data_IF_923093806976
#
_entry.id   IF_923093806976
#
_cell.length_a   1.000
_cell.length_b   1.000
_cell.length_c   1.000
_cell.angle_alpha   90.00
_cell.angle_beta   90.00
_cell.angle_gamma   90.00
#
_symmetry.space_group_name_H-M   'P 1'
#
loop_
_entity.id
_entity.type
_entity.pdbx_description
1 polymer ?
#
# COMPACT_ATOMS: atom_id res chain seq x y z
N UNK A 1 -8.34 -3.68 2.20
CA UNK A 1 -8.55 -2.75 1.10
C UNK A 1 -9.44 -2.22 1.04
N UNK A 2 -9.54 -0.96 0.35
CA UNK A 2 -10.80 -0.27 0.16
C UNK A 2 -11.39 -1.16 -1.47
N UNK A 3 -12.42 -1.11 -1.46
CA UNK A 3 -13.14 -2.03 -2.65
C UNK A 3 -14.20 -0.39 -3.17
N UNK A 4 -13.31 -0.23 -4.46
CA UNK A 4 -14.63 0.27 -5.09
C UNK A 4 -15.08 -0.14 -6.70
N UNK A 5 -16.08 0.31 -6.75
CA UNK A 5 -17.05 0.10 -8.97
C UNK A 5 -15.47 0.19 -9.80
N UNK A 6 -15.64 -0.97 -10.64
CA UNK A 6 -14.86 -0.41 -12.13
C UNK A 6 -15.03 0.76 -12.81
N UNK A 7 -15.83 1.68 -12.52
CA UNK A 7 -15.83 3.14 -12.99
C UNK A 7 -14.96 3.81 -12.12
N UNK A 8 -15.63 3.98 -10.81
CA UNK A 8 -14.36 4.74 -10.01
C UNK A 8 -13.21 4.23 -9.85
N UNK A 9 -12.94 3.43 -10.10
CA UNK A 9 -11.24 2.23 -10.37
C UNK A 9 -10.42 2.76 -11.79
N UNK A 10 -11.32 3.35 -12.81
CA UNK A 10 -10.51 3.88 -14.02
C UNK A 10 -10.97 5.26 -14.39
N UNK A 11 -11.60 5.86 -13.69
CA UNK A 11 -12.00 7.24 -13.13
C UNK A 11 -9.88 7.62 -12.23
N UNK A 12 -9.80 6.58 -11.53
CA UNK A 12 -8.97 6.59 -10.56
C UNK A 12 -7.15 6.58 -11.43
N UNK A 13 -7.56 5.48 -12.47
CA UNK A 13 -6.56 5.14 -12.99
C UNK A 13 -5.74 6.25 -14.36
N UNK A 14 -6.69 6.40 -14.79
CA UNK A 14 -6.95 8.14 -14.94
C UNK A 14 -5.81 9.36 -15.04
N UNK A 15 -6.99 9.24 -13.61
CA UNK A 15 -5.95 10.59 -12.73
C UNK A 15 -4.50 10.24 -12.20
N UNK A 16 -4.18 9.26 -11.58
CA UNK A 16 -3.21 8.86 -11.20
C UNK A 16 -1.98 8.82 -12.17
N UNK A 17 -2.77 7.78 -13.57
CA UNK A 17 -1.51 7.76 -14.34
C UNK A 17 -1.47 9.41 -15.10
N UNK A 18 -1.52 10.63 -14.48
CA UNK A 18 -1.17 12.20 -15.10
C UNK A 18 0.09 12.24 -14.19
N UNK A 19 0.35 11.07 -12.87
CA UNK A 19 1.35 12.22 -12.24
C UNK A 19 2.67 10.75 -12.13
N UNK A 20 2.14 9.58 -12.63
CA UNK A 20 3.01 8.30 -12.43
C UNK A 20 2.80 6.99 -13.38
N UNK A 21 3.27 6.08 -13.07
CA UNK A 21 2.75 4.31 -13.83
C UNK A 21 1.74 4.14 -12.97
N UNK A 22 0.94 3.82 -13.62
CA UNK A 22 -0.20 2.66 -13.14
C UNK A 22 -0.21 1.16 -13.67
N UNK A 23 -0.37 0.32 -12.83
CA UNK A 23 -0.60 -0.75 -12.91
C UNK A 23 -2.15 -1.63 -12.95
N UNK A 24 -2.47 -2.36 -13.54
CA UNK A 24 -3.69 -2.74 -13.19
C UNK A 24 -3.23 -4.81 -13.18
N UNK A 25 -3.51 -5.37 -12.02
CA UNK A 25 -3.73 -7.01 -12.12
C UNK A 25 -4.86 -7.52 -12.40
N UNK A 26 -4.94 -8.95 -12.44
CA UNK A 26 -5.66 -9.80 -12.57
C UNK A 26 -5.19 -10.95 -12.16
N UNK A 27 -6.52 -11.53 -11.25
CA UNK A 27 -5.73 -12.94 -11.35
C UNK A 27 -5.91 -13.88 -11.77
N UNK A 28 -5.26 -14.70 -11.86
CA UNK A 28 -5.34 -16.03 -12.68
C UNK A 28 -7.21 -17.13 -12.61
N UNK A 29 -7.23 -17.33 -13.16
CA UNK A 29 -8.51 -18.38 -13.69
C UNK A 29 -8.93 -18.94 -13.10
N UNK A 30 -8.11 -19.98 -12.49
CA UNK A 30 -7.90 -20.89 -10.82
C UNK A 30 -8.32 -20.38 -9.84
N UNK A 31 -7.24 -19.28 -9.09
CA UNK A 31 -7.07 -18.87 -7.77
C UNK A 31 -6.74 -18.10 -7.83
N UNK A 32 -7.57 -17.18 -8.99
CA UNK A 32 -7.41 -15.65 -8.31
C UNK A 32 -6.37 -14.63 -8.08
N UNK A 33 -6.19 -13.64 -7.37
CA UNK A 33 -5.15 -13.11 -6.87
C UNK A 33 -4.58 -13.85 -5.61
N UNK A 34 -3.50 -13.64 -5.33
CA UNK A 34 -2.96 -14.20 -3.98
C UNK A 34 -3.37 -13.36 -2.56
N UNK A 35 -3.16 -13.62 -1.27
CA UNK A 35 -3.34 -12.90 -0.33
C UNK A 35 -1.94 -11.57 -0.23
N UNK A 36 -1.06 -12.17 -1.09
CA UNK A 36 0.31 -11.51 -1.47
C UNK A 36 0.20 -10.36 -2.63
N UNK A 37 -0.39 -10.52 -3.25
CA UNK A 37 -0.65 -9.66 -4.47
C UNK A 37 -2.00 -8.94 -3.99
N UNK A 38 -2.90 -9.35 -3.24
CA UNK A 38 -3.86 -8.39 -2.92
C UNK A 38 -3.68 -7.17 -1.76
N UNK A 39 -2.16 -7.44 -0.80
CA UNK A 39 -1.43 -6.80 0.03
C UNK A 39 -0.92 -5.85 -0.94
N UNK A 40 -0.26 -6.07 -1.61
CA UNK A 40 0.81 -5.40 -2.75
C UNK A 40 -0.24 -3.92 -3.66
N UNK A 41 -1.70 -4.41 -3.36
CA UNK A 41 -2.63 -3.46 -4.41
C UNK A 41 -2.83 -2.45 -3.73
N UNK A 42 -2.80 -0.79 -3.87
CA UNK A 42 -3.51 0.24 -3.43
C UNK A 42 -5.24 0.49 -2.80
N UNK A 43 -5.75 -0.45 -4.06
CA UNK A 43 -7.37 -0.66 -4.46
C UNK A 43 -7.52 -1.62 -5.19
N UNK A 44 -8.84 -2.47 -4.43
CA UNK A 44 -9.55 -3.28 -5.06
C UNK A 44 -10.48 -2.81 -6.30
N UNK A 45 -10.53 -2.97 -7.49
CA UNK A 45 -11.69 -3.15 -8.55
C UNK A 45 -12.52 -4.06 -8.31
N UNK A 46 -13.71 -3.71 -8.07
CA UNK A 46 -14.86 -4.44 -8.39
C UNK A 46 -15.89 -4.37 -9.41
N UNK A 47 -16.17 -5.53 -10.34
CA UNK A 47 -16.79 -5.70 -11.65
C UNK A 47 -18.44 -6.38 -11.16
N UNK A 48 -19.19 -4.91 -11.05
CA UNK A 48 -20.37 -5.90 -10.36
C UNK A 48 -20.95 -7.00 -11.75
N UNK A 49 -20.74 -8.22 -11.11
CA UNK A 49 -21.15 -9.54 -11.72
C UNK A 49 -22.63 -10.07 -11.37
N UNK A 50 -23.36 -11.12 -11.64
CA UNK A 50 -24.75 -11.56 -11.64
C UNK A 50 -24.10 -12.44 -10.07
N UNK A 51 -25.05 -11.80 -9.02
CA UNK A 51 -24.81 -13.32 -7.71
C UNK A 51 -24.77 -14.92 -7.61
N UNK A 52 -25.55 -15.18 -8.85
CA UNK A 52 -25.38 -16.48 -9.07
C UNK A 52 -23.91 -16.96 -9.59
N UNK A 53 -23.28 -15.82 -10.47
CA UNK A 53 -22.07 -16.27 -11.19
C UNK A 53 -21.13 -15.06 -11.20
N UNK A 54 -20.26 -15.07 -10.21
CA UNK A 54 -19.32 -14.26 -9.45
C UNK A 54 -17.71 -14.08 -10.54
N UNK A 55 -18.15 -15.22 -11.31
CA UNK A 55 -16.90 -15.10 -12.25
C UNK A 55 -16.84 -14.60 -13.38
N UNK A 56 -15.85 -13.69 -13.99
CA UNK A 56 -15.49 -13.51 -15.04
C UNK A 56 -14.30 -13.95 -15.78
N UNK A 57 -14.48 -14.46 -16.93
CA UNK A 57 -12.97 -14.81 -17.77
C UNK A 57 -12.66 -13.41 -17.40
N UNK A 58 -10.94 -13.90 -17.73
CA UNK A 58 -9.84 -12.63 -17.62
C UNK A 58 -10.24 -11.64 -18.77
N UNK A 59 -10.34 -12.45 -19.56
CA UNK A 59 -10.66 -11.89 -21.28
C UNK A 59 -11.15 -10.60 -21.35
N UNK A 60 -12.71 -11.03 -20.33
CA UNK A 60 -13.74 -10.23 -20.03
C UNK A 60 -13.35 -9.40 -19.56
N UNK A 61 -12.79 -9.50 -17.94
CA UNK A 61 -12.83 -8.36 -16.57
C UNK A 61 -11.65 -7.12 -17.68
N UNK A 62 -10.53 -7.86 -18.54
CA UNK A 62 -9.63 -6.91 -18.97
C UNK A 62 -9.68 -6.08 -20.06
N UNK A 63 -11.16 -6.30 -20.68
CA UNK A 63 -12.04 -5.74 -21.95
C UNK A 63 -12.57 -4.32 -21.15
N UNK A 64 -13.47 -5.31 -20.31
CA UNK A 64 -14.26 -3.91 -19.13
C UNK A 64 -13.57 -2.78 -18.50
N UNK A 65 -12.29 -3.46 -18.00
CA UNK A 65 -11.64 -2.35 -17.37
C UNK A 65 -11.11 -1.03 -18.62
N UNK A 66 -10.45 -1.91 -19.42
CA UNK A 66 -9.80 -0.83 -21.21
C UNK A 66 -11.42 0.04 -21.19
N UNK A 67 -12.31 -0.94 -21.57
CA UNK A 67 -13.50 0.26 -21.95
C UNK A 67 -13.92 1.35 -21.07
N UNK A 68 -13.88 1.08 -19.49
CA UNK A 68 -13.98 2.39 -18.59
C UNK A 68 -12.81 3.07 -18.33
N UNK A 69 -11.13 2.78 -18.64
CA UNK A 69 -10.60 4.02 -18.97
C UNK A 69 -10.80 4.60 -20.13
N UNK A 70 -11.00 3.79 -21.47
CA UNK A 70 -11.29 4.56 -22.68
C UNK A 70 -12.01 5.75 -21.97
N UNK A 71 -13.55 5.53 -21.74
CA UNK A 71 -14.59 6.53 -21.30
C UNK A 71 -13.88 7.47 -20.15
N UNK A 72 -13.30 7.31 -19.17
CA UNK A 72 -12.66 8.10 -18.59
C UNK A 72 -11.90 9.01 -19.04
N UNK A 73 -11.07 8.72 -19.80
CA UNK A 73 -9.97 9.30 -20.79
C UNK A 73 -10.60 10.58 -21.24
N UNK A 74 -11.90 10.32 -21.87
CA UNK A 74 -13.03 11.21 -22.72
C UNK A 74 -13.42 12.42 -21.98
N UNK A 75 -13.37 12.31 -20.62
CA UNK A 75 -13.99 12.80 -19.41
C UNK A 75 -12.37 13.50 -18.78
N UNK A 76 -12.12 14.58 -19.44
CA UNK A 76 -10.61 15.43 -19.05
C UNK A 76 -10.74 15.79 -17.68
N UNK A 77 -10.17 14.71 -17.15
CA UNK A 77 -10.12 14.73 -15.33
C UNK A 77 -8.13 14.87 -15.35
N UNK A 78 -8.72 16.81 -14.99
CA UNK A 78 -7.29 17.32 -14.61
C UNK A 78 -6.90 16.66 -13.41
N UNK A 79 -5.18 16.49 -13.54
CA UNK A 79 -4.81 15.96 -12.05
C UNK A 79 -4.77 17.70 -11.51
N UNK A 80 -5.08 17.45 -9.96
CA UNK A 80 -4.45 19.05 -9.66
C UNK A 80 -3.45 19.11 -9.40
N UNK A 81 -3.14 20.44 -9.66
CA UNK A 81 -1.69 21.34 -9.60
C UNK A 81 -1.11 20.89 -8.39
N UNK A 82 -0.13 20.43 -8.37
CA UNK A 82 0.88 19.70 -7.68
C UNK A 82 0.42 18.52 -6.87
N UNK A 83 -0.18 17.83 -7.08
CA UNK A 83 -0.49 16.47 -6.57
C UNK A 83 0.84 15.58 -6.21
N UNK A 84 1.31 15.33 -5.33
CA UNK A 84 2.45 14.14 -4.93
C UNK A 84 2.05 12.87 -5.55
N UNK A 85 3.07 11.87 -6.10
CA UNK A 85 2.10 10.96 -6.85
C UNK A 85 1.83 9.71 -5.86
N UNK A 86 1.29 9.15 -5.54
CA UNK A 86 1.48 7.89 -4.73
C UNK A 86 2.49 7.18 -4.74
N UNK A 87 2.82 6.81 -3.62
CA UNK A 87 4.19 5.70 -3.14
C UNK A 87 4.11 4.39 -3.92
N UNK A 88 5.31 3.91 -4.62
CA UNK A 88 5.11 2.77 -5.65
C UNK A 88 5.00 1.98 -4.76
N UNK A 89 4.77 1.03 -5.02
CA UNK A 89 5.01 -0.63 -4.24
C UNK A 89 6.48 -0.82 -3.95
N UNK A 90 7.47 -0.43 -4.66
CA UNK A 90 8.86 -0.70 -3.87
C UNK A 90 9.44 0.35 -2.82
N UNK A 91 8.69 1.63 -2.99
CA UNK A 91 8.61 2.21 -2.21
C UNK A 91 7.97 2.07 -0.77
N UNK A 92 6.70 1.47 -0.97
CA UNK A 92 6.00 0.83 -0.12
C UNK A 92 6.49 -0.39 0.77
N UNK A 93 7.09 -1.47 0.37
CA UNK A 93 7.93 -2.64 0.30
C UNK A 93 9.48 -2.23 1.33
N UNK A 94 9.68 -0.93 1.05
CA UNK A 94 11.29 -0.34 1.47
C UNK A 94 10.79 0.27 2.86
N UNK A 95 9.55 0.78 3.04
CA UNK A 95 9.02 1.09 4.27
C UNK A 95 8.37 -0.10 5.16
N UNK A 96 7.87 -0.99 4.14
CA UNK A 96 7.24 -1.96 5.50
C UNK A 96 8.43 -2.97 6.03
N UNK A 97 9.80 -3.32 5.24
CA UNK A 97 11.12 -3.63 5.83
C UNK A 97 11.75 -2.60 6.86
N UNK A 98 11.71 -1.42 7.05
CA UNK A 98 12.20 -0.57 7.71
C UNK A 98 11.64 -0.23 9.46
N UNK A 99 10.31 -0.29 9.17
CA UNK A 99 9.51 -0.39 10.21
C UNK A 99 9.32 -1.76 10.88
N UNK A 100 10.31 -2.91 10.22
CA UNK A 100 9.87 -4.57 10.66
C UNK A 100 11.02 -4.26 11.57
N UNK A 101 11.93 -4.19 11.23
CA UNK A 101 13.22 -3.81 11.74
C UNK A 101 13.49 -2.71 12.92
N UNK A 102 12.68 -1.45 12.99
CA UNK A 102 12.82 -1.01 14.32
C UNK A 102 11.55 -1.03 15.14
N UNK A 103 10.88 -1.35 14.82
CA UNK A 103 9.61 -2.80 15.73
C UNK A 103 10.57 -3.63 16.11
N UNK A 104 11.14 -4.68 15.69
CA UNK A 104 12.19 -5.44 16.39
C UNK A 104 13.18 -5.06 17.02
N UNK A 105 13.86 -4.17 16.90
CA UNK A 105 15.20 -2.86 17.34
C UNK A 105 14.37 -2.68 19.14
N UNK A 106 13.16 -1.99 19.32
CA UNK A 106 13.10 -1.53 20.30
C UNK A 106 11.69 -2.81 21.02
N UNK A 107 11.76 -3.32 20.39
CA UNK A 107 10.99 -4.63 21.61
C UNK A 107 9.23 -5.02 21.30
N UNK A 108 8.83 -4.05 20.12
CA UNK A 108 7.63 -3.51 20.36
C UNK A 108 7.00 -5.10 20.26
N UNK A 109 5.78 -5.77 20.84
CA UNK A 109 5.36 -6.55 20.67
C UNK A 109 3.52 -6.40 20.97
N UNK A 110 2.83 -7.27 19.85
CA UNK A 110 1.41 -6.90 19.55
C UNK A 110 0.78 -7.88 21.17
N UNK A 111 0.37 -7.10 21.66
CA UNK A 111 -0.53 -7.56 23.21
C UNK A 111 -2.31 -8.28 22.90
N UNK A 112 -2.31 -7.85 21.18
CA UNK A 112 -3.80 -7.90 21.23
C UNK A 112 -3.77 -9.68 21.33
N UNK A 113 -4.39 -10.17 21.78
CA UNK A 113 -5.20 -11.78 21.76
C UNK A 113 -5.82 -12.09 20.67
N UNK A 114 -5.59 -11.46 19.44
CA UNK A 114 -6.57 -11.60 18.31
C UNK A 114 -5.77 -12.74 16.99
N UNK A 115 -4.40 -13.47 17.59
CA UNK A 115 -4.08 -14.39 16.94
C UNK A 115 -3.34 -13.85 15.50
N UNK A 116 -3.69 -12.78 15.05
CA UNK A 116 -3.54 -11.88 13.55
C UNK A 116 -1.98 -11.22 13.95
N UNK A 117 -1.23 -11.55 12.75
CA UNK A 117 0.39 -11.20 12.31
C UNK A 117 0.11 -9.51 12.81
N UNK A 118 0.90 -8.72 13.60
CA UNK A 118 1.09 -7.65 13.70
C UNK A 118 1.80 -7.02 12.41
N UNK A 119 2.33 -7.16 11.50
CA UNK A 119 2.82 -6.78 10.36
C UNK A 119 1.72 -6.86 9.04
N UNK A 120 0.85 -7.83 9.21
CA UNK A 120 -0.31 -7.78 8.31
C UNK A 120 -1.25 -6.90 8.44
N UNK A 121 -1.27 -6.65 9.93
CA UNK A 121 -2.35 -5.39 10.63
C UNK A 121 -1.81 -4.06 9.82
N UNK A 122 -0.56 -3.95 10.37
CA UNK A 122 0.34 -2.51 9.48
C UNK A 122 0.21 -2.24 8.53
N UNK A 123 0.36 -3.25 7.62
CA UNK A 123 0.27 -3.37 6.44
C UNK A 123 -1.40 -3.19 5.83
N UNK A 124 -2.36 -3.60 6.25
CA UNK A 124 -3.71 -2.99 6.10
C UNK A 124 -4.09 -1.86 6.50
N UNK A 125 -3.09 -1.01 7.48
CA UNK A 125 -3.51 0.51 8.15
C UNK A 125 -3.26 1.29 6.97
N UNK A 126 -1.68 0.81 6.85
CA UNK A 126 -0.95 2.30 5.63
C UNK A 126 -1.26 1.85 4.52
N UNK A 127 -1.75 0.77 3.58
CA UNK A 127 -2.48 0.99 2.40
C UNK A 127 -3.35 1.41 2.70
N UNK A 128 -4.18 1.49 3.51
CA UNK A 128 -5.72 2.22 3.36
C UNK A 128 -5.53 3.56 3.37
N UNK A 129 -3.98 4.08 3.98
CA UNK A 129 -3.92 5.70 4.08
C UNK A 129 -3.66 6.07 2.88
N UNK A 130 -3.48 5.04 1.37
CA UNK A 130 -2.70 5.30 0.31
C UNK A 130 -2.03 6.79 0.23
N UNK A 131 -0.59 6.23 1.08
CA UNK A 131 0.35 7.14 1.46
C UNK A 131 1.03 7.89 -0.22
N UNK A 132 1.49 9.19 0.04
CA UNK A 132 1.97 9.58 -0.81
C UNK A 132 3.59 9.16 -1.10
N UNK A 133 4.29 9.29 -2.19
CA UNK A 133 6.05 9.84 -1.54
C UNK A 133 6.41 10.58 -0.53
N UNK A 134 5.73 11.59 -0.04
CA UNK A 134 6.40 12.57 1.01
C UNK A 134 6.10 11.83 1.67
N UNK A 135 5.08 11.50 2.45
CA UNK A 135 4.32 10.79 3.22
C UNK A 135 4.77 9.46 4.04
N UNK A 136 5.65 9.16 2.69
CA UNK A 136 6.27 7.63 3.31
C UNK A 136 7.65 8.22 4.05
N UNK A 137 8.38 9.34 2.76
CA UNK A 137 9.32 9.75 3.39
C UNK A 137 9.54 10.24 4.77
N UNK A 138 8.19 10.83 5.15
CA UNK A 138 8.18 11.72 6.75
C UNK A 138 8.24 10.04 7.60
N UNK A 139 7.29 9.52 7.38
CA UNK A 139 7.39 8.25 8.12
C UNK A 139 8.73 7.37 8.54
N UNK A 140 9.62 7.30 7.35
CA UNK A 140 10.75 6.94 7.09
C UNK A 140 11.91 7.78 8.19
N UNK A 141 11.72 9.04 7.93
CA UNK A 141 12.56 9.80 8.72
C UNK A 141 11.93 9.64 10.80
N UNK A 142 10.86 9.33 10.42
CA UNK A 142 10.43 9.20 12.05
C UNK A 142 11.48 7.92 12.68
N UNK A 143 11.32 6.76 11.90
CA UNK A 143 11.72 5.32 12.09
C UNK A 143 13.21 5.53 12.08
N UNK A 144 13.69 6.60 11.41
CA UNK A 144 15.39 6.65 11.55
C UNK A 144 15.54 7.35 13.02
N UNK A 145 15.03 8.43 12.84
CA UNK A 145 15.01 8.80 14.69
C UNK A 145 14.94 8.80 15.85
N UNK A 146 14.04 7.19 15.68
CA UNK A 146 13.82 6.09 16.98
C UNK A 146 14.92 5.14 16.80
N UNK A 147 15.31 4.90 15.57
CA UNK A 147 16.70 4.33 15.84
C UNK A 147 18.18 5.31 16.31
N UNK A 148 18.23 6.45 15.77
CA UNK A 148 19.36 7.08 16.09
C UNK A 148 19.26 7.52 17.44
N UNK A 149 18.10 7.64 18.50
CA UNK A 149 17.69 7.95 19.46
C UNK A 149 18.54 6.77 20.55
N UNK A 150 18.09 5.46 20.23
CA UNK A 150 18.77 3.84 20.64
C UNK A 150 20.53 3.70 20.50
N UNK A 151 20.95 4.37 19.46
CA UNK A 151 22.10 4.33 19.13
C UNK A 151 22.67 4.96 20.35
N UNK A 152 22.29 7.22 20.61
CA UNK A 152 23.09 7.40 21.80
C UNK A 152 22.32 6.87 22.88
N UNK A 153 21.34 6.83 23.47
CA UNK A 153 21.28 5.75 24.88
C UNK A 153 22.29 4.70 25.22
N UNK A 154 22.02 3.81 24.20
CA UNK A 154 23.18 2.09 24.34
C UNK A 154 24.80 3.08 24.73
N UNK A 155 25.43 4.12 23.83
CA UNK A 155 26.28 4.54 24.29
C UNK A 155 27.52 5.11 25.51
N UNK A 156 25.59 5.64 26.37
CA UNK A 156 25.87 5.83 27.67
C UNK A 156 26.31 5.07 28.66
N UNK A 157 27.12 4.18 28.62
CA UNK A 157 27.52 2.84 30.19
C UNK A 157 29.43 4.27 30.90
N UNK A 158 28.78 4.70 31.80
CA UNK A 158 29.97 5.38 32.33
C UNK A 158 30.47 3.89 33.07
N UNK A 159 32.03 3.33 32.48
CA UNK A 159 32.59 2.60 33.42
C UNK A 159 33.01 3.08 34.70
N UNK A 160 32.25 2.75 35.22
CA UNK A 160 32.60 3.97 36.85
C UNK A 160 34.06 2.81 37.48
N UNK A 161 34.66 4.26 37.65
CA UNK A 161 36.22 3.64 38.30
C UNK A 161 35.97 3.57 39.71
N UNK A 162 36.53 2.64 39.99
CA UNK A 162 36.76 2.17 41.48
C UNK A 162 38.14 2.94 41.95
N UNK A 163 37.72 3.38 43.28
CA UNK A 163 38.20 3.53 44.53
C UNK A 163 38.17 3.32 45.57
#
# INVERSE_FOLDING_TARGET
HRVIDVRDAAQRIVREAATGPVAVLFGGERAGLSNEEIDAAHVLARIPANPAYTSLNIAMAAQLIAYEIHRARGARVAAAPGAVPLATVTEMARFFEHLELVLGEIGFRDRTASGTNLQQRLRRLFQRAEMDQNEVNILRGVLAAVQGRRKVAGSKCPTGKSR
#
